data_IF_553417395838
#
_entry.id   IF_553417395838
#
_cell.length_a   1.000
_cell.length_b   1.000
_cell.length_c   1.000
_cell.angle_alpha   90.00
_cell.angle_beta   90.00
_cell.angle_gamma   90.00
#
_symmetry.space_group_name_H-M   'P 1'
#
loop_
_entity.id
_entity.type
_entity.pdbx_description
1 polymer ?
#
# COMPACT_ATOMS: atom_id res chain seq x y z
N UNK A 1 4.87 -21.72 15.69
CA UNK A 1 4.63 -20.57 16.99
C UNK A 1 4.47 -19.85 16.29
N UNK A 2 3.51 -18.92 16.76
CA UNK A 2 2.87 -17.62 16.23
C UNK A 2 3.39 -16.62 17.28
N UNK A 3 4.43 -15.31 16.85
CA UNK A 3 4.65 -14.38 17.64
C UNK A 3 3.18 -13.17 17.36
N UNK A 4 2.81 -12.71 18.55
CA UNK A 4 1.68 -11.43 18.56
C UNK A 4 2.56 -10.18 18.73
N UNK A 5 2.58 -9.52 17.54
CA UNK A 5 2.77 -8.06 17.75
C UNK A 5 1.52 -6.79 18.26
N UNK A 6 1.87 -5.78 19.19
CA UNK A 6 1.05 -5.13 19.44
C UNK A 6 1.30 -3.66 19.56
N UNK A 7 0.42 -2.54 18.63
CA UNK A 7 0.89 -1.79 18.59
C UNK A 7 -0.94 -1.00 18.91
N UNK A 8 -0.28 0.26 19.56
CA UNK A 8 -1.77 1.06 19.83
C UNK A 8 -1.73 2.26 18.45
N UNK A 9 -2.80 2.43 17.75
CA UNK A 9 -3.52 3.50 17.14
C UNK A 9 -3.90 4.72 17.88
N UNK A 10 -3.58 5.99 17.67
CA UNK A 10 -3.96 7.52 17.74
C UNK A 10 -5.20 7.15 16.78
N UNK A 11 -6.39 8.13 17.15
CA UNK A 11 -6.96 8.95 16.41
C UNK A 11 -6.53 9.67 15.35
N UNK A 12 -7.36 9.23 13.81
CA UNK A 12 -6.83 9.16 12.58
C UNK A 12 -5.77 8.53 11.92
N UNK A 13 -4.93 8.06 12.85
CA UNK A 13 -3.99 6.96 12.09
C UNK A 13 -4.96 5.86 11.30
N UNK A 14 -3.52 5.63 10.20
CA UNK A 14 -4.00 4.80 8.80
C UNK A 14 -3.34 3.36 9.13
N UNK A 15 -3.54 3.00 8.43
CA UNK A 15 -3.10 1.15 8.53
C UNK A 15 -3.40 0.73 7.50
N UNK A 16 -2.48 1.02 6.69
CA UNK A 16 -2.16 -0.38 5.27
C UNK A 16 -1.96 -1.72 5.25
N UNK A 17 -2.80 -2.93 4.94
CA UNK A 17 -2.55 -3.75 5.01
C UNK A 17 -2.34 -4.21 3.65
N UNK A 18 -1.25 -5.10 2.81
CA UNK A 18 -1.43 -5.35 1.79
C UNK A 18 -0.75 -7.14 1.70
N UNK A 19 -0.64 -7.66 0.78
CA UNK A 19 -0.20 -9.11 0.13
C UNK A 19 1.01 -8.22 -0.71
N UNK A 20 2.18 -9.50 -0.29
CA UNK A 20 3.32 -9.25 -1.31
C UNK A 20 3.24 -8.94 -2.49
N UNK A 21 2.18 -9.06 -3.11
CA UNK A 21 2.08 -8.85 -4.64
C UNK A 21 2.03 -7.32 -4.56
N UNK A 22 2.33 -6.87 -3.54
CA UNK A 22 2.40 -4.76 -3.54
C UNK A 22 3.91 -4.69 -4.08
N UNK A 23 4.65 -5.29 -2.93
CA UNK A 23 6.08 -5.16 -2.95
C UNK A 23 6.87 -5.64 -3.93
N UNK A 24 6.27 -7.42 -4.40
CA UNK A 24 7.01 -7.60 -5.15
C UNK A 24 6.74 -7.80 -6.46
N UNK A 25 5.90 -6.25 -6.92
CA UNK A 25 5.27 -5.87 -8.08
C UNK A 25 6.99 -5.48 -9.04
N UNK A 26 6.73 -5.92 -10.42
CA UNK A 26 8.35 -5.40 -11.00
C UNK A 26 7.83 -4.59 -11.98
N UNK A 27 9.16 -3.26 -12.12
CA UNK A 27 9.34 -2.38 -13.37
C UNK A 27 9.76 -3.77 -14.57
N UNK A 28 9.86 -2.86 -16.08
CA UNK A 28 10.15 -4.19 -17.08
C UNK A 28 11.99 -4.55 -16.63
N UNK A 29 12.29 -3.12 -15.46
CA UNK A 29 13.65 -3.64 -15.62
C UNK A 29 14.07 -4.45 -14.58
N UNK A 30 13.00 -4.96 -14.22
CA UNK A 30 12.66 -6.17 -12.67
C UNK A 30 12.85 -5.38 -11.88
N UNK A 31 12.76 -4.23 -11.36
CA UNK A 31 13.02 -3.52 -10.06
C UNK A 31 12.04 -3.84 -9.30
N UNK A 32 11.66 -4.16 -7.84
CA UNK A 32 10.94 -3.95 -6.80
C UNK A 32 9.68 -2.63 -6.79
N UNK A 33 8.73 -2.75 -6.62
CA UNK A 33 8.43 -1.85 -6.07
C UNK A 33 8.38 -0.98 -4.71
N UNK A 34 8.63 0.22 -4.50
CA UNK A 34 9.16 0.74 -2.95
C UNK A 34 8.03 1.67 -2.81
N UNK A 35 7.52 1.60 -1.21
CA UNK A 35 6.69 2.32 -0.37
C UNK A 35 7.56 3.50 0.37
N UNK A 36 7.97 4.34 -1.23
CA UNK A 36 8.39 5.12 -0.82
C UNK A 36 8.04 6.59 0.57
N UNK A 37 8.86 7.48 1.04
CA UNK A 37 7.82 8.26 1.74
C UNK A 37 7.05 8.86 1.66
N UNK A 38 7.50 9.77 0.08
CA UNK A 38 6.24 9.93 -0.92
C UNK A 38 4.69 9.38 -1.14
N UNK A 39 5.07 8.40 -1.29
CA UNK A 39 3.50 7.37 -1.38
C UNK A 39 2.83 7.29 -0.07
N UNK A 40 3.66 6.99 1.14
CA UNK A 40 3.10 6.57 2.46
C UNK A 40 2.72 8.53 2.69
N UNK A 41 3.00 9.17 2.53
CA UNK A 41 2.81 10.61 2.83
C UNK A 41 1.38 10.41 2.08
N UNK A 42 1.15 10.75 0.79
CA UNK A 42 0.07 10.93 -0.14
C UNK A 42 -1.54 9.67 0.30
N UNK A 43 -0.92 8.60 1.19
CA UNK A 43 -2.06 8.04 1.83
C UNK A 43 -2.75 8.53 2.87
N UNK A 44 -2.19 9.56 3.72
CA UNK A 44 -2.70 10.25 4.64
C UNK A 44 -3.74 11.29 3.70
N UNK A 45 -3.23 12.07 2.70
CA UNK A 45 -4.20 13.22 2.37
C UNK A 45 -5.19 13.38 1.70
N UNK A 46 -5.59 11.70 0.63
CA UNK A 46 -7.10 11.62 0.36
C UNK A 46 -7.88 10.73 1.30
N UNK A 47 -9.09 11.04 0.82
CA UNK A 47 -9.96 9.70 1.47
C UNK A 47 -9.38 8.47 1.18
N UNK A 48 -9.74 7.23 1.96
CA UNK A 48 -9.48 6.18 1.94
C UNK A 48 -9.34 5.25 0.38
N UNK A 49 -10.78 5.88 0.10
CA UNK A 49 -11.17 5.06 -1.41
C UNK A 49 -9.69 5.52 -2.46
N UNK A 50 -9.70 6.79 -2.35
CA UNK A 50 -8.38 7.61 -3.28
C UNK A 50 -7.67 7.10 -3.12
N UNK A 51 -6.83 6.97 -1.83
CA UNK A 51 -5.74 6.47 -1.54
C UNK A 51 -5.48 5.18 -1.81
N UNK A 52 -6.14 4.47 -2.19
CA UNK A 52 -5.95 3.15 -2.69
C UNK A 52 -6.03 3.12 -3.95
N UNK A 53 -6.72 4.15 -4.45
CA UNK A 53 -7.06 4.62 -6.21
C UNK A 53 -5.39 5.05 -6.51
N UNK A 54 -4.90 6.02 -5.77
CA UNK A 54 -3.67 6.73 -6.01
C UNK A 54 -2.83 5.37 -6.08
N UNK A 55 -2.53 4.78 -5.18
CA UNK A 55 -1.66 3.75 -4.78
C UNK A 55 -1.45 2.33 -5.57
N UNK A 56 -2.73 1.91 -5.87
CA UNK A 56 -2.64 0.98 -7.20
C UNK A 56 -2.57 1.76 -8.45
N UNK A 57 -2.56 2.84 -9.20
CA UNK A 57 -2.77 3.97 -10.29
C UNK A 57 -0.97 3.69 -10.02
N UNK A 58 -0.24 4.27 -8.97
CA UNK A 58 1.11 4.16 -9.19
C UNK A 58 1.86 3.08 -9.28
N UNK A 59 1.24 1.98 -9.07
CA UNK A 59 1.78 0.69 -8.86
C UNK A 59 1.83 -0.05 -10.35
N UNK A 60 0.83 0.01 -10.80
CA UNK A 60 0.16 0.08 -12.07
C UNK A 60 1.43 0.49 -13.23
N UNK A 61 1.66 2.09 -13.23
CA UNK A 61 2.92 2.66 -13.47
C UNK A 61 4.09 2.14 -13.44
N UNK A 62 4.63 1.57 -12.20
CA UNK A 62 5.62 1.24 -11.61
C UNK A 62 5.83 0.03 -13.18
N UNK A 63 4.89 -1.12 -12.96
CA UNK A 63 4.97 -2.53 -13.23
C UNK A 63 4.36 -2.32 -15.02
N UNK A 64 4.26 -1.11 -15.53
CA UNK A 64 4.31 -1.41 -17.11
C UNK A 64 2.62 -1.46 -17.26
N UNK A 65 1.53 -1.44 -16.51
CA UNK A 65 0.39 -1.30 -16.70
C UNK A 65 -0.35 -3.36 -16.03
N UNK A 66 1.10 -3.93 -16.01
CA UNK A 66 -0.11 -5.18 -15.76
C UNK A 66 0.82 -5.54 -14.21
N UNK A 67 0.15 -6.20 -13.32
CA UNK A 67 0.60 -6.96 -12.38
C UNK A 67 0.77 -8.55 -12.61
N UNK A 68 2.05 -9.23 -12.47
CA UNK A 68 2.36 -10.86 -12.38
C UNK A 68 2.28 -11.50 -10.91
N UNK A 69 1.17 -10.96 -10.32
CA UNK A 69 0.73 -11.37 -8.95
C UNK A 69 -0.64 -10.70 -8.57
N UNK A 70 -0.99 -11.61 -7.63
CA UNK A 70 -2.43 -11.14 -6.85
C UNK A 70 -2.33 -9.97 -6.18
N UNK A 71 -3.42 -9.16 -6.47
CA UNK A 71 -2.82 -7.41 -5.37
C UNK A 71 -4.20 -7.59 -4.47
N UNK A 72 -4.23 -7.80 -3.21
CA UNK A 72 -5.34 -7.64 -2.08
C UNK A 72 -4.45 -5.88 -0.98
N UNK A 73 -5.05 -5.33 -1.05
CA UNK A 73 -5.28 -3.84 -0.02
C UNK A 73 -6.06 -4.05 0.94
N UNK A 74 -5.77 -3.40 2.14
CA UNK A 74 -6.75 -2.96 3.24
C UNK A 74 -6.27 -1.90 3.27
N UNK A 75 -7.25 -0.34 3.68
CA UNK A 75 -6.70 0.70 4.41
C UNK A 75 -7.96 1.10 5.39
N UNK A 76 -7.66 1.12 6.34
CA UNK A 76 -8.28 1.47 7.64
C UNK A 76 -7.53 2.58 8.19
N UNK A 77 -8.86 3.51 9.20
CA UNK A 77 -8.48 4.28 9.66
C UNK A 77 -9.32 4.67 10.99
N UNK A 78 -8.75 4.55 12.05
CA UNK A 78 -9.42 5.13 13.54
C UNK A 78 -10.05 6.45 13.09
N UNK A 79 -11.03 6.41 13.24
CA UNK A 79 -12.09 6.88 13.50
C UNK A 79 -12.23 7.79 14.68
N UNK A 80 -12.56 9.36 14.62
CA UNK A 80 -12.96 9.68 16.18
C UNK A 80 -14.31 9.20 16.81
#
# INVERSE_FOLDING_TARGET
>A
MFTVDVHELDRGDRLLLYTDGLVEARAPDRSFFELSPAIVSSLRKRSLDGALEALVSELLRHAGGRLDDDLALLLAEVRA
#
